data_IF_499650309082
#
_entry.id   IF_499650309082
#
_cell.length_a   1.000
_cell.length_b   1.000
_cell.length_c   1.000
_cell.angle_alpha   90.00
_cell.angle_beta   90.00
_cell.angle_gamma   90.00
#
_symmetry.space_group_name_H-M   'P 1'
#
loop_
_entity.id
_entity.type
_entity.pdbx_description
1 polymer ?
#
# COMPACT_ATOMS: atom_id res chain seq x y z
N UNK A 1 -44.75 -35.52 38.60
CA UNK A 1 -44.83 -34.87 37.29
C UNK A 1 -44.66 -33.09 37.19
N UNK A 2 -44.28 -32.79 36.26
CA UNK A 2 -43.22 -31.92 35.64
C UNK A 2 -43.11 -30.41 35.94
N UNK A 3 -42.53 -29.22 36.90
CA UNK A 3 -42.80 -27.70 36.57
C UNK A 3 -41.98 -27.81 35.58
N UNK A 4 -42.79 -26.96 34.41
CA UNK A 4 -42.19 -26.32 33.58
C UNK A 4 -41.56 -24.73 34.23
N UNK A 5 -40.24 -25.06 33.69
CA UNK A 5 -39.06 -23.18 33.86
C UNK A 5 -39.87 -22.72 32.34
N UNK A 6 -40.32 -21.61 32.41
CA UNK A 6 -40.30 -20.82 31.54
C UNK A 6 -39.07 -19.69 31.52
N UNK A 7 -37.82 -20.14 30.54
CA UNK A 7 -36.71 -19.34 30.12
C UNK A 7 -37.19 -18.35 29.35
N UNK A 8 -37.07 -16.88 29.73
CA UNK A 8 -37.63 -15.85 29.00
C UNK A 8 -36.11 -15.36 28.35
N UNK A 9 -36.51 -15.37 27.14
CA UNK A 9 -35.13 -14.88 26.20
C UNK A 9 -35.24 -13.55 25.97
N UNK A 10 -34.38 -13.03 26.36
CA UNK A 10 -34.01 -11.40 26.00
C UNK A 10 -33.26 -11.57 24.46
N UNK A 11 -34.47 -11.15 24.12
CA UNK A 11 -33.29 -10.81 22.47
C UNK A 11 -33.09 -9.81 22.71
N UNK A 12 -31.82 -8.94 23.09
CA UNK A 12 -31.10 -7.90 22.80
C UNK A 12 -30.83 -7.32 21.33
N UNK A 13 -31.67 -6.58 20.91
CA UNK A 13 -31.65 -5.61 19.45
C UNK A 13 -30.23 -4.92 19.85
N UNK A 14 -29.38 -5.92 18.84
CA UNK A 14 -28.01 -5.47 18.60
C UNK A 14 -28.33 -3.95 17.25
N UNK A 15 -28.69 -2.65 18.14
CA UNK A 15 -28.55 -1.61 16.70
C UNK A 15 -27.44 -1.59 15.78
N UNK A 16 -27.91 -1.72 14.42
CA UNK A 16 -26.55 -1.76 13.44
C UNK A 16 -25.97 -0.32 13.61
N UNK A 17 -25.38 0.18 13.86
CA UNK A 17 -24.73 1.28 13.99
C UNK A 17 -24.06 1.75 12.59
N UNK A 18 -24.97 2.15 11.57
CA UNK A 18 -25.16 2.60 10.61
C UNK A 18 -23.53 3.40 10.37
N UNK A 19 -22.83 3.10 9.82
CA UNK A 19 -21.49 4.09 9.53
C UNK A 19 -21.75 5.16 8.99
N UNK A 20 -21.24 6.74 9.37
CA UNK A 20 -21.62 7.75 9.15
C UNK A 20 -20.20 7.57 7.57
N UNK A 21 -21.10 7.97 6.68
CA UNK A 21 -19.72 8.10 5.30
C UNK A 21 -18.94 9.22 5.68
N UNK A 22 -17.58 8.76 4.85
CA UNK A 22 -16.41 9.62 5.45
C UNK A 22 -16.71 11.10 4.97
N UNK A 23 -16.04 12.10 5.86
CA UNK A 23 -16.36 13.46 5.57
C UNK A 23 -15.14 13.66 5.34
N UNK A 24 -15.37 14.43 3.84
CA UNK A 24 -14.41 15.16 2.79
C UNK A 24 -14.02 16.28 3.91
N UNK A 25 -12.49 16.76 3.62
CA UNK A 25 -11.92 17.53 4.22
C UNK A 25 -11.69 18.93 3.20
N UNK A 26 -10.85 18.04 2.35
CA UNK A 26 -10.26 18.48 0.71
C UNK A 26 -10.50 17.41 -0.31
N UNK A 27 -11.28 17.87 -1.36
CA UNK A 27 -11.75 17.43 -2.47
C UNK A 27 -10.06 17.56 -3.50
N UNK A 28 -9.81 18.60 -3.05
CA UNK A 28 -8.44 19.11 -3.97
C UNK A 28 -7.32 17.81 -3.99
N UNK A 29 -6.23 17.68 -5.07
CA UNK A 29 -4.97 17.04 -5.58
C UNK A 29 -3.92 17.73 -5.86
N UNK A 30 -3.17 18.71 -4.57
CA UNK A 30 -1.86 19.49 -4.50
C UNK A 30 -0.82 19.20 -5.15
N UNK A 31 -0.59 19.78 -6.04
CA UNK A 31 0.85 19.66 -6.54
C UNK A 31 2.08 20.70 -5.49
N UNK A 32 2.65 19.91 -4.54
CA UNK A 32 4.12 20.78 -3.44
C UNK A 32 5.05 20.35 -3.85
N UNK A 33 5.94 21.41 -3.87
CA UNK A 33 7.41 21.52 -4.22
C UNK A 33 8.20 22.17 -2.68
N UNK A 34 9.22 20.97 -2.12
CA UNK A 34 10.14 21.79 -1.05
C UNK A 34 11.09 22.20 -1.43
N UNK A 35 11.11 22.57 -2.92
CA UNK A 35 12.71 23.46 -3.22
C UNK A 35 12.53 24.24 -4.79
N UNK A 36 13.75 24.04 -5.43
CA UNK A 36 13.71 25.42 -6.53
C UNK A 36 13.33 24.67 -7.52
N UNK A 37 14.20 23.32 -7.73
CA UNK A 37 14.29 22.42 -9.34
C UNK A 37 12.65 21.79 -9.18
N UNK A 38 12.62 21.86 -10.28
CA UNK A 38 11.40 21.09 -10.71
C UNK A 38 11.89 20.02 -11.04
N UNK A 39 11.42 18.03 -11.05
CA UNK A 39 12.24 17.37 -11.51
C UNK A 39 11.83 16.58 -12.56
N UNK A 40 10.73 16.61 -13.10
CA UNK A 40 9.69 16.23 -13.99
C UNK A 40 8.82 17.32 -14.97
N UNK A 41 9.09 16.99 -16.73
CA UNK A 41 8.04 17.92 -16.89
C UNK A 41 6.65 17.86 -16.97
N UNK A 42 6.08 16.61 -16.33
CA UNK A 42 4.37 16.37 -16.08
C UNK A 42 4.06 17.08 -15.15
N UNK A 43 5.34 17.91 -14.13
CA UNK A 43 4.74 18.93 -13.05
C UNK A 43 4.23 20.22 -14.08
N UNK A 44 3.88 20.54 -12.93
CA UNK A 44 3.64 22.44 -13.06
C UNK A 44 5.59 22.87 -12.78
N UNK A 45 5.57 24.27 -13.71
CA UNK A 45 6.72 24.78 -13.55
C UNK A 45 6.52 25.73 -12.36
N UNK A 46 5.48 26.17 -12.10
CA UNK A 46 5.11 26.40 -10.46
C UNK A 46 4.39 25.48 -9.67
N UNK A 47 4.65 25.41 -8.47
CA UNK A 47 4.15 24.36 -7.58
C UNK A 47 2.72 25.00 -6.69
N UNK A 48 1.46 24.56 -6.45
CA UNK A 48 0.78 25.36 -5.32
C UNK A 48 0.93 25.51 -4.25
N UNK A 49 2.01 25.18 -3.80
CA UNK A 49 2.66 25.46 -2.62
C UNK A 49 3.88 24.57 -1.75
N UNK A 50 4.66 25.38 -0.90
CA UNK A 50 5.77 24.42 -0.68
C UNK A 50 5.16 22.96 0.44
N UNK A 51 3.93 23.07 1.06
CA UNK A 51 3.59 22.20 1.83
C UNK A 51 1.78 22.82 1.87
N UNK A 52 1.26 21.23 2.16
CA UNK A 52 -0.35 21.48 2.60
C UNK A 52 -0.63 21.84 3.80
N UNK A 53 -1.47 22.65 3.92
CA UNK A 53 -2.55 23.19 5.35
C UNK A 53 -3.66 23.24 4.95
N UNK A 54 -4.64 22.13 5.70
CA UNK A 54 -6.11 21.94 5.80
C UNK A 54 -6.52 22.20 7.54
N UNK A 55 -7.35 23.32 7.38
CA UNK A 55 -8.12 23.77 8.53
C UNK A 55 -9.55 23.52 8.19
N UNK A 56 -9.88 22.29 9.32
CA UNK A 56 -11.34 21.81 9.63
C UNK A 56 -11.93 21.55 10.86
N UNK A 57 -13.35 22.01 10.91
CA UNK A 57 -14.13 21.66 12.01
C UNK A 57 -14.39 20.57 12.37
N UNK A 58 -14.08 19.61 13.93
CA UNK A 58 -14.53 19.03 14.33
C UNK A 58 -15.24 18.61 16.10
N UNK A 59 -15.05 17.18 16.25
CA UNK A 59 -15.57 17.21 17.72
C UNK A 59 -14.35 16.34 18.93
N UNK A 60 -14.16 16.35 19.85
CA UNK A 60 -12.76 15.62 20.24
C UNK A 60 -13.14 14.03 20.33
N UNK A 61 -11.74 13.37 19.65
CA UNK A 61 -12.05 11.85 19.47
C UNK A 61 -11.62 11.28 20.85
N UNK A 62 -12.67 10.26 21.49
CA UNK A 62 -13.14 9.77 22.38
C UNK A 62 -12.32 8.52 21.95
N UNK A 63 -11.85 8.10 20.72
CA UNK A 63 -11.62 6.25 19.78
C UNK A 63 -10.92 6.66 18.93
N UNK A 64 -9.97 6.07 18.78
CA UNK A 64 -9.36 6.25 17.12
C UNK A 64 -10.14 6.38 15.97
N UNK A 65 -9.74 6.92 15.04
CA UNK A 65 -10.69 7.51 13.86
C UNK A 65 -9.68 7.33 12.89
N UNK A 66 -9.88 7.25 11.42
CA UNK A 66 -9.20 7.65 10.32
C UNK A 66 -8.95 8.68 9.52
N UNK A 67 -7.87 9.16 8.89
CA UNK A 67 -7.51 9.78 7.37
C UNK A 67 -7.16 8.98 6.56
N UNK A 68 -7.54 9.57 5.42
CA UNK A 68 -8.05 8.85 4.23
C UNK A 68 -6.79 10.28 3.52
N UNK A 69 -5.80 9.84 3.03
CA UNK A 69 -5.31 10.29 1.51
C UNK A 69 -5.22 10.15 0.73
N UNK A 70 -4.89 10.78 -0.69
CA UNK A 70 -4.20 10.23 -1.95
C UNK A 70 -2.49 10.60 -2.08
N UNK A 71 -1.83 10.48 -2.77
CA UNK A 71 -0.76 10.63 -2.88
C UNK A 71 0.54 10.10 -4.01
N UNK A 72 1.21 10.86 -5.00
CA UNK A 72 1.63 10.18 -6.16
C UNK A 72 2.95 11.01 -5.82
N UNK A 73 3.94 10.16 -6.56
CA UNK A 73 5.34 10.57 -6.72
C UNK A 73 6.33 11.11 -5.74
N UNK A 74 6.22 10.45 -4.69
CA UNK A 74 6.67 10.90 -3.12
C UNK A 74 7.74 10.20 -2.83
N UNK A 75 8.78 11.13 -2.79
CA UNK A 75 10.17 10.46 -3.07
C UNK A 75 10.84 10.78 -1.61
N UNK A 76 10.43 11.73 -1.13
CA UNK A 76 11.53 12.19 -0.13
C UNK A 76 10.33 12.24 1.36
N UNK A 77 10.89 12.39 2.84
CA UNK A 77 10.13 12.14 3.89
C UNK A 77 9.40 12.97 3.87
N UNK A 78 8.12 13.17 3.50
CA UNK A 78 6.67 14.61 4.23
C UNK A 78 5.86 14.02 5.18
N UNK A 79 5.86 14.45 6.74
CA UNK A 79 5.43 14.14 7.12
C UNK A 79 3.72 14.74 7.33
N UNK A 80 3.07 14.09 7.69
CA UNK A 80 1.87 14.13 8.11
C UNK A 80 1.39 14.97 9.75
N UNK A 81 1.34 15.43 10.13
CA UNK A 81 0.82 16.04 11.36
C UNK A 81 -0.36 16.59 11.33
N UNK A 82 -1.07 16.39 12.94
CA UNK A 82 -2.45 17.28 13.18
C UNK A 82 -2.10 17.50 14.09
N UNK A 83 -2.94 19.05 14.36
CA UNK A 83 -2.67 20.07 15.29
C UNK A 83 -1.20 19.94 15.76
N UNK A 84 -0.25 20.06 15.00
CA UNK A 84 1.29 20.41 15.25
C UNK A 84 1.91 19.25 16.05
N UNK A 85 1.15 18.26 15.93
CA UNK A 85 1.46 16.73 16.12
C UNK A 85 1.83 15.40 15.22
N UNK A 86 2.78 14.69 15.11
CA UNK A 86 2.86 13.61 13.90
C UNK A 86 1.70 12.53 14.30
N UNK A 87 1.35 12.17 12.94
CA UNK A 87 0.65 11.21 12.63
C UNK A 87 1.24 10.20 11.70
N UNK A 88 2.01 10.74 11.12
CA UNK A 88 3.48 9.71 10.35
C UNK A 88 4.06 10.55 9.15
N UNK A 89 4.41 9.89 8.30
CA UNK A 89 4.79 9.94 6.83
C UNK A 89 3.87 9.70 5.91
N UNK A 90 4.25 10.47 4.47
CA UNK A 90 3.51 9.83 3.38
C UNK A 90 4.78 8.35 2.94
N UNK A 91 3.83 7.39 2.29
CA UNK A 91 4.83 6.24 2.06
C UNK A 91 5.52 6.79 0.55
N UNK A 92 6.79 6.43 1.14
CA UNK A 92 8.01 6.91 -0.07
C UNK A 92 7.66 6.24 -1.39
N UNK A 93 6.94 6.29 -2.35
CA UNK A 93 6.49 5.84 -2.89
C UNK A 93 5.91 6.55 -4.10
N UNK A 94 6.08 6.19 -5.51
CA UNK A 94 6.01 7.49 -6.56
C UNK A 94 4.90 6.91 -7.38
N UNK A 95 3.91 5.77 -7.39
CA UNK A 95 2.59 5.57 -7.24
C UNK A 95 0.98 6.16 -6.90
N UNK A 96 0.57 6.59 -7.78
CA UNK A 96 -0.39 7.02 -7.58
C UNK A 96 -1.37 6.15 -6.69
N UNK A 97 -1.66 6.80 -5.18
CA UNK A 97 -1.97 5.11 -4.25
C UNK A 97 -2.87 6.75 -3.18
N UNK A 98 -3.73 5.28 -2.68
CA UNK A 98 -4.21 6.09 -1.21
C UNK A 98 -3.81 5.07 -0.21
N UNK A 99 -3.78 5.94 1.02
CA UNK A 99 -3.37 6.15 2.31
C UNK A 99 -4.13 6.38 3.24
N UNK A 100 -3.71 5.38 4.28
CA UNK A 100 -4.49 5.56 5.36
C UNK A 100 -3.76 5.72 6.51
N UNK A 101 -4.16 6.87 7.55
CA UNK A 101 -3.79 7.09 9.16
C UNK A 101 -4.86 6.94 9.74
N UNK A 102 -3.99 6.23 11.38
CA UNK A 102 -4.82 6.12 12.55
C UNK A 102 -4.70 7.58 12.99
N UNK A 103 -5.95 8.24 13.25
CA UNK A 103 -5.81 8.90 14.31
C UNK A 103 -6.09 8.97 15.72
N UNK A 104 -5.37 9.19 16.75
CA UNK A 104 -5.35 8.15 17.99
C UNK A 104 -6.47 8.73 18.97
N UNK A 105 -7.05 8.26 19.94
CA UNK A 105 -8.09 9.13 20.86
C UNK A 105 -7.23 10.40 21.58
N UNK A 106 -8.18 11.44 21.81
CA UNK A 106 -7.58 12.53 21.87
C UNK A 106 -6.93 13.59 21.56
N UNK A 107 -6.76 13.19 19.20
CA UNK A 107 -5.89 14.04 18.54
C UNK A 107 -7.15 14.77 17.99
N UNK A 108 -8.14 14.93 17.54
CA UNK A 108 -8.98 15.85 17.41
C UNK A 108 -9.53 16.89 18.37
N UNK A 109 -9.55 18.16 18.42
CA UNK A 109 -9.98 18.76 19.45
C UNK A 109 -11.85 19.17 19.03
N UNK A 110 -11.74 20.01 19.73
CA UNK A 110 -13.63 20.60 19.51
C UNK A 110 -13.41 22.09 18.93
N UNK A 111 -13.73 21.57 17.66
CA UNK A 111 -13.70 23.30 16.66
C UNK A 111 -12.28 22.99 15.87
N UNK A 112 -11.62 24.03 15.79
CA UNK A 112 -11.09 23.94 14.52
C UNK A 112 -9.38 23.22 15.12
N UNK A 113 -9.77 22.43 14.08
CA UNK A 113 -8.14 21.52 13.92
C UNK A 113 -7.59 21.39 12.43
N UNK A 114 -6.13 21.18 12.73
CA UNK A 114 -5.48 21.82 11.20
C UNK A 114 -4.14 20.68 11.21
N UNK A 115 -4.60 19.98 9.80
CA UNK A 115 -3.59 19.35 9.21
C UNK A 115 -3.03 20.16 8.41
N UNK A 116 -1.71 19.27 8.35
CA UNK A 116 -0.21 19.79 7.92
C UNK A 116 0.49 18.53 6.91
N UNK A 117 0.92 18.68 6.05
CA UNK A 117 1.73 18.38 5.32
C UNK A 117 2.90 18.81 4.41
N UNK A 118 4.39 18.19 5.24
CA UNK A 118 5.78 19.08 5.00
C UNK A 118 6.45 18.17 5.13
N UNK A 119 7.71 18.80 4.45
CA UNK A 119 8.89 17.95 4.12
C UNK A 119 10.01 18.71 4.75
N UNK A 120 11.41 18.19 5.39
CA UNK A 120 12.51 18.96 5.83
C UNK A 120 13.71 18.28 4.79
N UNK A 121 13.17 17.77 4.23
CA UNK A 121 14.13 17.48 2.90
C UNK A 121 15.19 18.77 2.53
N UNK A 122 16.30 18.24 2.41
CA UNK A 122 16.87 19.34 1.26
C UNK A 122 17.36 19.17 0.09
N UNK A 123 16.92 17.92 -0.61
CA UNK A 123 16.75 17.45 -1.88
C UNK A 123 15.77 18.07 -2.11
N UNK A 124 15.56 18.42 -3.72
CA UNK A 124 13.98 18.69 -4.23
C UNK A 124 13.18 17.22 -4.41
N UNK A 125 11.85 17.46 -4.04
CA UNK A 125 10.58 16.46 -4.24
C UNK A 125 9.62 17.24 -4.70
N UNK A 126 8.96 17.08 -6.62
CA UNK A 126 7.47 17.47 -6.54
C UNK A 126 6.82 16.08 -5.98
N UNK A 127 5.74 16.80 -5.50
CA UNK A 127 4.54 15.47 -5.18
C UNK A 127 3.19 15.88 -5.45
N UNK A 128 2.46 14.79 -5.21
CA UNK A 128 0.67 15.49 -5.18
C UNK A 128 0.59 14.96 -4.12
N UNK A 129 -0.26 15.80 -3.46
CA UNK A 129 -1.44 15.13 -2.16
C UNK A 129 -2.84 15.99 -2.06
N UNK A 130 -3.50 15.17 -1.21
CA UNK A 130 -4.75 15.76 -1.24
C UNK A 130 -6.12 14.38 -1.19
N UNK A 131 -7.19 15.37 -1.57
CA UNK A 131 -8.10 14.44 -1.73
C UNK A 131 -8.71 13.80 -0.27
N UNK A 132 -8.60 14.51 0.48
CA UNK A 132 -8.60 14.11 2.25
C UNK A 132 -9.83 13.94 2.82
N UNK A 133 -10.21 12.91 2.89
CA UNK A 133 -11.58 12.57 4.43
C UNK A 133 -11.26 11.72 5.52
N UNK A 134 -11.82 11.76 6.33
CA UNK A 134 -11.97 11.53 8.09
C UNK A 134 -13.26 10.96 7.61
N UNK A 135 -13.05 9.33 8.34
CA UNK A 135 -13.46 8.28 9.18
C UNK A 135 -13.82 8.31 10.34
N UNK A 136 -15.22 8.07 10.93
CA UNK A 136 -15.21 8.44 12.51
C UNK A 136 -14.62 6.75 12.78
N UNK A 137 -14.80 5.88 12.53
CA UNK A 137 -13.66 4.74 12.33
C UNK A 137 -12.52 4.52 12.93
N UNK A 138 -11.97 3.32 13.69
CA UNK A 138 -10.77 2.75 13.78
C UNK A 138 -9.91 2.28 12.13
N UNK A 139 -8.89 2.29 11.91
CA UNK A 139 -8.11 2.41 10.92
C UNK A 139 -8.27 0.86 10.79
N UNK A 140 -8.12 -0.14 11.62
CA UNK A 140 -8.67 -1.40 11.39
C UNK A 140 -9.99 -1.88 10.86
N UNK A 141 -10.93 -1.09 11.40
CA UNK A 141 -12.18 -1.22 11.09
C UNK A 141 -12.52 -0.62 9.26
N UNK A 142 -11.95 0.31 8.99
CA UNK A 142 -12.19 1.05 7.44
C UNK A 142 -11.41 0.27 6.33
N UNK A 143 -10.29 -0.45 6.82
CA UNK A 143 -9.73 -1.35 6.24
C UNK A 143 -9.91 -2.89 5.64
N UNK A 144 -10.82 -3.27 6.97
CA UNK A 144 -11.74 -4.98 7.28
C UNK A 144 -13.76 -4.74 6.73
N UNK A 145 -13.90 -3.39 6.18
CA UNK A 145 -15.20 -3.60 5.30
C UNK A 145 -15.37 -4.12 4.39
N UNK A 146 -14.46 -5.23 3.75
CA UNK A 146 -14.85 -6.03 2.72
C UNK A 146 -13.91 -6.78 2.78
N UNK A 147 -14.15 -8.14 2.02
CA UNK A 147 -12.67 -9.26 1.66
C UNK A 147 -13.18 -9.72 0.46
N UNK A 148 -11.79 -9.47 -0.38
CA UNK A 148 -11.43 -9.89 -1.97
C UNK A 148 -11.01 -10.68 -2.07
N UNK A 149 -11.32 -12.10 -2.46
CA UNK A 149 -10.79 -12.90 -3.04
C UNK A 149 -9.93 -13.34 -4.38
N UNK A 150 -9.01 -13.61 -5.08
CA UNK A 150 -8.54 -13.29 -6.35
C UNK A 150 -7.90 -14.95 -6.61
N UNK A 151 -8.14 -15.42 -7.23
CA UNK A 151 -7.83 -16.77 -8.10
C UNK A 151 -7.12 -16.35 -9.46
N UNK A 152 -6.15 -17.07 -9.53
CA UNK A 152 -5.23 -16.54 -10.83
C UNK A 152 -4.74 -17.73 -11.52
N UNK A 153 -5.21 -18.19 -13.04
CA UNK A 153 -4.71 -19.45 -13.63
C UNK A 153 -3.99 -19.06 -15.04
N UNK A 154 -3.39 -19.63 -15.47
CA UNK A 154 -2.95 -20.64 -16.80
C UNK A 154 -3.90 -20.22 -17.60
N UNK A 155 -4.70 -19.45 -18.51
CA UNK A 155 -5.28 -20.06 -19.36
C UNK A 155 -5.48 -20.94 -20.64
N UNK A 156 -4.07 -21.44 -20.66
CA UNK A 156 -4.12 -22.69 -21.31
C UNK A 156 -3.86 -24.03 -20.81
N UNK A 157 -3.10 -24.02 -19.48
CA UNK A 157 -3.12 -25.32 -19.09
C UNK A 157 -4.47 -25.16 -17.78
N UNK A 158 -4.78 -24.51 -17.56
CA UNK A 158 -6.14 -24.55 -16.21
C UNK A 158 -5.53 -24.71 -14.79
N UNK A 159 -4.33 -24.56 -14.65
CA UNK A 159 -3.59 -24.30 -13.48
C UNK A 159 -3.32 -23.36 -12.55
N UNK A 160 -3.58 -22.75 -11.12
CA UNK A 160 -2.64 -22.22 -10.84
C UNK A 160 -1.12 -21.77 -11.03
N UNK A 161 -0.54 -20.49 -10.90
CA UNK A 161 0.64 -20.08 -11.24
C UNK A 161 0.85 -18.75 -10.41
N UNK A 162 2.03 -18.24 -9.77
CA UNK A 162 2.37 -17.32 -9.29
C UNK A 162 2.45 -15.82 -10.46
N UNK A 163 2.00 -14.99 -9.75
CA UNK A 163 1.62 -13.65 -10.70
C UNK A 163 1.19 -12.67 -9.28
N UNK A 164 1.62 -11.51 -10.27
CA UNK A 164 1.50 -10.00 -9.72
C UNK A 164 -0.63 -9.93 -10.18
N UNK A 165 -1.25 -9.47 -8.56
CA UNK A 165 -2.39 -8.89 -9.22
C UNK A 165 -2.45 -7.47 -8.50
N UNK A 166 -2.87 -6.76 -8.89
CA UNK A 166 -3.00 -5.37 -9.27
C UNK A 166 -4.36 -4.72 -8.66
N UNK A 167 -4.78 -3.74 -7.76
CA UNK A 167 -6.32 -3.36 -6.92
C UNK A 167 -6.13 -2.26 -7.46
N UNK A 168 -6.93 -1.06 -8.14
CA UNK A 168 -7.39 0.07 -8.22
C UNK A 168 -8.58 0.53 -8.11
N UNK A 169 -8.59 1.90 -7.37
CA UNK A 169 -10.18 2.40 -6.93
C UNK A 169 -10.50 2.73 -8.36
N UNK A 170 -11.93 3.68 -8.72
CA UNK A 170 -12.76 4.27 -9.08
C UNK A 170 -11.47 5.25 -10.40
N UNK A 171 -10.96 5.62 -9.36
CA UNK A 171 -9.65 6.64 -9.91
C UNK A 171 -8.73 6.45 -10.88
N UNK A 172 -8.19 5.03 -10.68
CA UNK A 172 -7.03 4.80 -11.19
C UNK A 172 -6.35 4.14 -10.13
N UNK A 173 -5.67 5.09 -8.63
CA UNK A 173 -5.00 5.06 -7.69
C UNK A 173 -5.22 3.37 -7.10
N UNK A 174 -3.98 3.47 -6.22
CA UNK A 174 -3.74 1.86 -5.76
C UNK A 174 -4.32 1.79 -4.71
N UNK A 175 -4.99 0.76 -4.41
CA UNK A 175 -6.14 0.98 -2.97
C UNK A 175 -5.02 0.17 -1.56
N UNK A 176 -4.89 0.38 -0.54
CA UNK A 176 -4.48 0.18 0.73
C UNK A 176 -5.07 -0.77 1.00
N UNK A 177 -4.53 -1.64 1.43
CA UNK A 177 -5.44 -3.25 2.16
C UNK A 177 -5.21 -3.04 3.62
N UNK A 178 -6.03 -4.23 4.48
CA UNK A 178 -6.25 -4.66 5.71
C UNK A 178 -5.05 -5.49 6.22
N UNK A 179 -4.13 -5.88 5.41
CA UNK A 179 -3.29 -7.35 5.50
C UNK A 179 -1.62 -6.85 5.04
N UNK A 180 -1.30 -7.87 6.06
CA UNK A 180 0.48 -7.53 5.98
C UNK A 180 0.99 -9.00 5.10
N UNK A 181 2.29 -8.47 4.58
CA UNK A 181 2.95 -9.99 3.95
C UNK A 181 3.18 -11.21 5.02
N UNK A 182 2.98 -12.25 4.06
CA UNK A 182 3.23 -13.69 4.79
C UNK A 182 3.52 -14.45 3.61
N UNK A 183 4.08 -15.85 4.05
CA UNK A 183 4.50 -16.86 3.60
C UNK A 183 4.28 -17.46 2.05
N UNK A 184 3.11 -16.54 1.16
CA UNK A 184 2.34 -16.85 0.12
C UNK A 184 1.98 -15.53 -0.20
N UNK A 185 1.85 -14.01 0.55
CA UNK A 185 1.74 -13.20 -0.12
C UNK A 185 2.54 -11.90 0.24
N UNK A 186 3.15 -10.82 -0.74
CA UNK A 186 3.61 -10.07 -0.60
C UNK A 186 2.92 -8.80 -0.47
N UNK A 187 2.69 -7.99 0.03
CA UNK A 187 1.30 -7.24 -0.16
C UNK A 187 2.27 -5.63 0.35
N UNK A 188 1.18 -4.41 -0.77
CA UNK A 188 1.97 -3.26 -0.76
C UNK A 188 0.68 -2.30 -1.23
N UNK A 189 0.37 -1.17 -1.23
CA UNK A 189 -0.90 -0.84 -1.10
C UNK A 189 -1.44 -0.70 -3.03
N UNK A 190 -2.19 -1.32 -3.14
CA UNK A 190 -2.72 -1.55 -4.46
C UNK A 190 -1.82 -3.10 -5.23
N UNK A 191 -0.86 -3.41 -4.44
CA UNK A 191 -0.03 -4.27 -5.11
C UNK A 191 0.00 -5.61 -4.22
N UNK A 192 0.10 -6.76 -5.26
CA UNK A 192 -0.07 -8.43 -4.14
C UNK A 192 0.66 -9.53 -5.19
N UNK A 193 1.46 -9.83 -4.85
CA UNK A 193 2.68 -11.32 -5.36
C UNK A 193 1.87 -12.39 -4.31
N UNK A 194 0.90 -12.88 -5.33
CA UNK A 194 0.86 -14.23 -5.06
C UNK A 194 1.49 -15.52 -5.22
N UNK A 195 2.34 -16.25 -4.71
CA UNK A 195 3.62 -17.29 -4.63
C UNK A 195 2.72 -18.93 -5.57
N UNK A 196 1.21 -18.67 -5.29
CA UNK A 196 0.22 -19.72 -5.47
C UNK A 196 -0.70 -19.57 -6.52
N UNK A 197 -1.18 -18.18 -7.11
CA UNK A 197 -2.33 -18.19 -8.12
C UNK A 197 -3.29 -17.83 -7.42
N UNK A 198 -3.39 -17.59 -5.45
CA UNK A 198 -4.64 -17.29 -5.32
C UNK A 198 -4.31 -16.15 -4.04
N UNK A 199 -5.05 -15.10 -3.90
CA UNK A 199 -4.68 -13.95 -2.52
C UNK A 199 -6.27 -13.96 -1.96
N UNK A 200 -6.11 -13.19 -1.21
CA UNK A 200 -7.18 -12.93 -0.37
C UNK A 200 -7.23 -11.51 0.30
N UNK A 201 -7.50 -10.83 0.55
CA UNK A 201 -7.24 -9.22 1.34
C UNK A 201 -8.25 -9.11 1.45
N UNK A 202 -8.74 -7.91 2.95
CA UNK A 202 -9.44 -6.90 3.62
C UNK A 202 -8.80 -5.69 2.86
N UNK A 203 -10.30 -4.93 2.65
CA UNK A 203 -10.12 -3.06 1.80
C UNK A 203 -11.63 -2.47 2.36
N UNK A 204 -11.84 -1.54 1.84
CA UNK A 204 -12.60 -0.23 2.30
C UNK A 204 -13.44 -1.18 1.10
N UNK A 205 -14.67 -0.80 1.35
CA UNK A 205 -16.12 -0.68 0.37
C UNK A 205 -15.21 0.05 -0.92
N UNK A 206 -16.04 -0.10 -2.13
CA UNK A 206 -16.08 0.87 -2.98
C UNK A 206 -16.35 0.04 -4.60
N UNK A 207 -16.06 0.93 -5.50
CA UNK A 207 -15.57 0.67 -7.03
C UNK A 207 -14.53 0.29 -7.03
N UNK A 208 -13.44 -0.90 -7.86
CA UNK A 208 -12.39 -1.24 -7.99
C UNK A 208 -12.47 -2.05 -9.39
N UNK A 209 -10.93 -1.72 -9.79
CA UNK A 209 -10.68 -2.70 -11.17
C UNK A 209 -9.58 -3.59 -10.86
N UNK A 210 -9.24 -4.53 -10.92
CA UNK A 210 -8.76 -5.56 -10.57
C UNK A 210 -7.98 -6.33 -11.54
N UNK A 211 -6.83 -6.70 -11.67
CA UNK A 211 -6.13 -6.45 -12.97
C UNK A 211 -4.84 -8.36 -12.33
N UNK A 212 -4.60 -9.30 -13.25
CA UNK A 212 -3.64 -9.98 -12.77
C UNK A 212 -2.30 -10.05 -13.88
N UNK A 213 -0.96 -9.99 -13.59
CA UNK A 213 -0.14 -10.41 -14.85
C UNK A 213 0.88 -11.17 -14.45
N UNK A 214 2.27 -11.43 -15.12
CA UNK A 214 3.23 -12.23 -14.94
C UNK A 214 4.49 -11.72 -15.72
N UNK A 215 5.06 -10.74 -15.53
CA UNK A 215 6.30 -9.88 -16.41
C UNK A 215 5.71 -9.95 -18.06
N UNK A 216 6.78 -9.51 -18.46
CA UNK A 216 6.44 -9.15 -20.21
C UNK A 216 5.85 -10.35 -21.14
N UNK A 217 6.14 -11.21 -20.19
CA UNK A 217 5.55 -13.11 -21.30
C UNK A 217 4.11 -13.05 -20.92
N UNK A 218 3.52 -12.64 -20.53
CA UNK A 218 2.27 -12.94 -20.23
C UNK A 218 1.04 -11.85 -20.44
N UNK A 219 0.51 -11.84 -21.14
CA UNK A 219 -1.22 -10.79 -21.18
C UNK A 219 -1.41 -10.60 -19.68
N UNK A 220 -2.57 -9.72 -19.81
CA UNK A 220 -2.44 -9.27 -18.20
C UNK A 220 -4.04 -9.57 -18.65
N UNK A 221 -4.80 -10.00 -17.80
CA UNK A 221 -6.37 -10.19 -17.42
C UNK A 221 -6.74 -8.57 -16.14
N UNK A 222 -8.42 -8.70 -16.76
CA UNK A 222 -9.10 -7.66 -15.58
C UNK A 222 -10.20 -7.94 -15.52
N UNK A 223 -11.14 -7.36 -14.35
CA UNK A 223 -12.16 -7.26 -14.02
C UNK A 223 -12.47 -5.91 -13.09
N UNK A 224 -13.58 -5.66 -13.54
CA UNK A 224 -14.24 -4.50 -12.46
C UNK A 224 -15.71 -4.95 -11.64
N UNK A 225 -15.61 -4.16 -10.21
CA UNK A 225 -16.31 -4.73 -9.46
C UNK A 225 -16.69 -3.70 -8.53
N UNK A 226 -17.86 -3.92 -7.73
CA UNK A 226 -18.40 -2.97 -6.93
C UNK A 226 -18.15 -3.88 -5.94
N UNK A 227 -17.47 -3.33 -4.66
CA UNK A 227 -17.33 -4.75 -3.72
C UNK A 227 -18.18 -2.87 -2.35
N UNK A 228 -19.54 -3.96 -1.64
CA UNK A 228 -20.07 -3.56 -0.55
C UNK A 228 -19.27 -3.68 0.54
N UNK A 229 -19.78 -2.83 2.05
CA UNK A 229 -19.50 -3.16 3.43
C UNK A 229 -20.10 -5.08 3.34
N UNK A 230 -19.44 -5.55 4.31
CA UNK A 230 -19.71 -7.17 4.33
C UNK A 230 -19.62 -7.91 3.08
N UNK A 231 -19.28 -7.68 1.77
CA UNK A 231 -19.30 -8.25 0.81
C UNK A 231 -17.95 -9.31 0.66
N UNK A 232 -17.98 -10.40 0.33
CA UNK A 232 -16.76 -11.02 0.78
C UNK A 232 -16.53 -12.30 -1.06
N UNK A 233 -16.62 -11.00 -1.97
CA UNK A 233 -16.26 -11.72 -3.28
C UNK A 233 -15.18 -12.85 -3.87
N UNK A 234 -15.35 -13.23 -4.75
CA UNK A 234 -14.47 -14.21 -5.39
C UNK A 234 -14.11 -14.28 -6.89
N UNK A 235 -13.39 -13.86 -7.59
CA UNK A 235 -13.25 -13.47 -8.94
C UNK A 235 -11.71 -13.95 -9.10
N UNK A 236 -12.22 -14.52 -10.43
CA UNK A 236 -11.58 -15.66 -11.00
C UNK A 236 -10.55 -15.43 -12.53
N UNK A 237 -9.35 -15.01 -12.83
CA UNK A 237 -8.72 -14.50 -13.97
C UNK A 237 -8.03 -15.38 -14.17
N UNK A 238 -7.65 -15.21 -15.76
CA UNK A 238 -6.85 -15.78 -16.77
C UNK A 238 -6.24 -15.80 -17.29
N UNK A 239 -4.34 -15.78 -17.27
CA UNK A 239 -3.44 -14.79 -17.95
C UNK A 239 -2.60 -16.13 -18.97
N UNK A 240 -2.47 -15.72 -19.89
CA UNK A 240 -1.26 -16.47 -21.16
C UNK A 240 0.03 -16.37 -21.09
N UNK A 241 0.71 -17.19 -21.49
CA UNK A 241 1.56 -16.96 -22.01
C UNK A 241 1.23 -16.09 -23.41
N UNK A 242 2.03 -15.26 -23.96
CA UNK A 242 1.77 -14.32 -25.25
C UNK A 242 3.19 -14.11 -25.64
N UNK A 243 4.14 -14.36 -25.33
CA UNK A 243 5.30 -14.18 -26.35
C UNK A 243 6.11 -15.65 -26.17
N UNK A 244 6.46 -15.92 -27.30
CA UNK A 244 7.30 -17.51 -27.09
C UNK A 244 8.66 -17.12 -27.21
N UNK A 245 9.08 -17.76 -26.07
CA UNK A 245 10.84 -17.33 -25.33
C UNK A 245 11.22 -18.79 -25.18
N UNK A 246 11.17 -19.47 -26.37
CA UNK A 246 11.57 -20.98 -26.43
C UNK A 246 13.37 -20.65 -27.19
N UNK A 247 14.07 -20.85 -25.98
CA UNK A 247 15.82 -21.20 -26.40
C UNK A 247 16.12 -19.38 -25.72
N UNK A 248 15.43 -18.82 -25.00
CA UNK A 248 15.52 -17.20 -23.91
C UNK A 248 15.43 -17.80 -22.66
N UNK A 249 15.47 -17.00 -22.15
CA UNK A 249 15.52 -16.79 -20.26
C UNK A 249 15.61 -15.31 -19.89
N UNK A 250 14.23 -15.22 -19.00
CA UNK A 250 13.48 -14.01 -18.11
C UNK A 250 14.67 -13.64 -17.19
N UNK A 251 15.21 -12.44 -17.35
CA UNK A 251 16.20 -12.36 -16.34
C UNK A 251 16.40 -10.78 -15.61
N UNK A 252 16.57 -11.12 -14.29
CA UNK A 252 17.01 -9.70 -13.63
C UNK A 252 18.39 -10.17 -13.47
N UNK A 253 19.39 -8.98 -13.36
CA UNK A 253 20.36 -8.80 -13.27
C UNK A 253 20.99 -7.87 -11.91
N UNK A 254 19.81 -7.86 -11.00
CA UNK A 254 19.85 -6.43 -10.19
C UNK A 254 19.23 -6.68 -9.10
N UNK A 255 19.18 -7.76 -8.57
CA UNK A 255 18.39 -8.40 -7.15
C UNK A 255 18.65 -8.61 -5.73
N UNK A 256 18.01 -7.21 -5.12
CA UNK A 256 18.52 -6.44 -3.59
C UNK A 256 17.00 -7.63 -2.97
N UNK A 257 17.25 -7.33 -1.87
CA UNK A 257 16.77 -7.65 -0.62
C UNK A 257 16.79 -7.04 0.65
N UNK A 258 15.64 -6.47 1.49
CA UNK A 258 16.13 -6.05 2.91
C UNK A 258 16.54 -6.69 3.60
N UNK A 259 16.22 -8.28 3.74
CA UNK A 259 17.36 -9.25 4.30
C UNK A 259 18.97 -9.38 4.71
N UNK A 260 19.56 -8.68 3.46
CA UNK A 260 20.75 -8.97 3.32
C UNK A 260 21.70 -8.14 2.57
N UNK A 261 21.11 -6.89 2.05
CA UNK A 261 21.48 -5.71 1.42
C UNK A 261 20.92 -4.37 2.68
N UNK A 262 19.98 -4.73 3.60
CA UNK A 262 19.38 -3.73 4.59
C UNK A 262 18.33 -2.32 4.18
N UNK A 263 18.61 -2.57 2.70
CA UNK A 263 18.20 -1.48 2.00
C UNK A 263 16.75 -1.84 1.12
N UNK A 264 15.66 -1.43 0.35
CA UNK A 264 14.61 -1.68 -0.27
C UNK A 264 13.66 -1.99 1.00
N UNK A 265 12.70 -2.02 0.29
CA UNK A 265 11.40 -3.10 1.23
C UNK A 265 11.02 -4.34 1.10
N UNK A 266 11.66 -5.79 0.46
CA UNK A 266 11.19 -6.66 0.22
C UNK A 266 12.40 -7.75 1.15
N UNK A 267 11.80 -8.38 2.02
CA UNK A 267 12.11 -9.66 2.75
C UNK A 267 12.78 -10.09 1.18
N UNK A 268 13.53 -11.47 1.55
CA UNK A 268 14.24 -12.63 0.65
C UNK A 268 12.60 -13.24 0.24
N UNK A 269 12.20 -13.65 1.65
CA UNK A 269 10.77 -14.66 1.34
C UNK A 269 9.70 -13.83 0.23
N UNK A 270 9.67 -12.70 0.69
CA UNK A 270 8.45 -11.45 -0.25
C UNK A 270 9.64 -11.68 -1.46
N UNK A 271 10.82 -11.68 -1.91
CA UNK A 271 11.09 -11.09 -2.97
C UNK A 271 11.19 -12.96 -3.88
N UNK A 272 11.20 -14.03 -3.16
CA UNK A 272 10.85 -15.44 -4.00
C UNK A 272 9.50 -14.69 -4.26
N UNK A 273 8.51 -14.17 -4.01
CA UNK A 273 6.89 -13.94 -4.36
C UNK A 273 7.23 -13.27 -5.25
N UNK A 274 7.75 -11.92 -5.32
CA UNK A 274 8.13 -11.27 -6.64
C UNK A 274 8.50 -11.55 -7.67
N UNK A 275 9.69 -12.18 -7.77
CA UNK A 275 10.43 -13.07 -8.83
C UNK A 275 9.50 -14.12 -9.33
N UNK A 276 8.87 -14.90 -8.53
CA UNK A 276 7.62 -15.89 -9.19
C UNK A 276 6.75 -14.98 -9.79
N UNK A 277 6.39 -14.10 -9.56
CA UNK A 277 5.17 -13.39 -9.68
C UNK A 277 5.22 -12.59 -10.54
N UNK A 278 6.34 -12.09 -11.25
CA UNK A 278 6.94 -11.26 -12.66
C UNK A 278 7.55 -12.14 -13.49
N UNK A 279 7.53 -13.58 -13.37
CA UNK A 279 8.28 -14.39 -14.40
C UNK A 279 9.53 -14.41 -14.42
N UNK A 280 10.24 -13.94 -13.66
CA UNK A 280 12.03 -13.96 -13.98
C UNK A 280 12.17 -15.25 -13.52
N UNK A 281 12.90 -15.91 -14.42
CA UNK A 281 13.44 -17.75 -14.28
C UNK A 281 14.87 -17.53 -13.86
N UNK A 282 15.92 -16.21 -14.13
CA UNK A 282 17.36 -16.21 -13.94
C UNK A 282 17.32 -14.91 -12.79
N UNK A 283 16.95 -14.95 -11.84
CA UNK A 283 17.12 -13.68 -10.72
C UNK A 283 18.47 -13.87 -10.59
N UNK A 284 19.37 -12.87 -10.92
CA UNK A 284 20.79 -12.73 -10.12
C UNK A 284 20.59 -11.87 -8.71
N UNK A 285 21.08 -12.56 -7.42
CA UNK A 285 20.96 -12.41 -6.06
C UNK A 285 22.07 -11.35 -6.67
N UNK A 286 22.20 -9.72 -6.46
CA UNK A 286 23.32 -8.96 -6.33
C UNK A 286 23.36 -8.48 -4.74
N UNK A 287 22.37 -8.73 -3.91
CA UNK A 287 22.59 -8.35 -2.44
C UNK A 287 23.79 -8.67 -2.11
N UNK A 288 23.88 -7.56 -1.19
CA UNK A 288 25.42 -6.54 -1.30
C UNK A 288 26.29 -7.84 -0.10
N UNK A 289 25.71 -9.23 0.19
CA UNK A 289 26.48 -10.39 0.71
C UNK A 289 28.01 -9.95 1.41
N UNK A 290 27.55 -9.25 2.32
CA UNK A 290 28.71 -8.30 2.97
C UNK A 290 29.72 -8.89 3.79
N UNK A 291 30.63 -9.51 2.61
CA UNK A 291 32.09 -10.04 3.57
C UNK A 291 33.02 -9.15 3.14
N UNK A 292 33.21 -8.43 4.12
CA UNK A 292 33.93 -6.90 4.57
C UNK A 292 35.56 -7.79 4.49
N UNK A 293 36.28 -7.81 3.55
CA UNK A 293 37.60 -8.18 3.59
C UNK A 293 38.24 -7.13 4.90
N UNK A 294 38.99 -7.21 5.75
CA UNK A 294 38.94 -6.08 7.00
C UNK A 294 40.21 -5.54 6.99
N UNK A 295 40.60 -5.91 5.86
CA UNK A 295 42.37 -5.84 6.13
C UNK A 295 43.48 -4.31 5.16
N UNK A 296 43.06 -4.40 4.07
CA UNK A 296 42.09 -2.30 4.06
C UNK A 296 41.22 -2.08 5.14
N UNK A 297 41.45 -2.38 6.32
CA UNK A 297 40.27 -1.39 7.29
C UNK A 297 41.85 -1.35 8.45
N UNK A 298 42.30 -2.90 8.48
CA UNK A 298 43.48 -2.62 9.43
C UNK A 298 44.59 -1.60 9.23
N UNK A 299 44.31 -1.37 7.60
CA UNK A 299 45.33 -0.19 6.52
C UNK A 299 45.06 1.20 7.10
N UNK A 300 44.69 1.55 8.38
CA UNK A 300 44.54 2.95 9.06
C UNK A 300 44.90 2.78 10.37
N UNK A 301 44.75 1.42 10.81
CA UNK A 301 44.93 1.52 12.34
C UNK A 301 45.84 1.08 12.95
N UNK A 302 47.29 0.43 12.30
CA UNK A 302 48.21 0.62 12.83
C UNK A 302 48.92 -1.09 12.53
N UNK A 303 47.98 -2.03 12.16
CA UNK A 303 48.13 -3.43 12.05
C UNK A 303 49.06 -3.71 10.77
N UNK A 304 49.54 -2.87 10.16
CA UNK A 304 50.58 -3.00 9.29
C UNK A 304 51.54 -4.28 8.85
N UNK A 305 50.75 -5.07 7.73
CA UNK A 305 51.29 -5.16 6.55
C UNK A 305 50.14 -4.53 5.30
N UNK A 306 49.14 -3.59 5.90
CA UNK A 306 48.17 -4.44 6.86
C UNK A 306 47.06 -5.49 6.42
N UNK A 307 47.07 -5.47 4.71
CA UNK A 307 45.95 -6.94 4.54
C UNK A 307 46.64 -8.40 4.44
#
# INVERSE_FOLDING_TARGET
MTKLLAIGLLLGQAAAIIAAEPRTLDDRLLHLRNGESREWADFAESPDADSLTVAFQAEANSTEQTLRLRQQDVKQAWRVELNGQPLGQLERDENDMIFYFAIPAGRLLDGENILTVSTTAKDADDIRVGQIQLDTRPREQVLRESRLTVAVTDADRNRPLPCRITVVNADGSLQSFGDESHDQLAIRPGVIYSGNGSATVNLPAGDYTVYAGRGFEYGVSSTRLTIKPDDSPTIKLAIRREVDTTGWISCDTHVHTLTHSGHGDATIDERMLTIAGEGIELPIATDHNVQIDHRPFAERAGAERFF
#
